data_IF_494288899084
#
_entry.id   IF_494288899084
#
_cell.length_a   1.000
_cell.length_b   1.000
_cell.length_c   1.000
_cell.angle_alpha   90.00
_cell.angle_beta   90.00
_cell.angle_gamma   90.00
#
_symmetry.space_group_name_H-M   'P 1'
#
loop_
_entity.id
_entity.type
_entity.pdbx_description
1 polymer ?
#
# COMPACT_ATOMS: atom_id res chain seq x y z
N UNK A 1 -20.59 3.27 -5.63
CA UNK A 1 -20.51 4.46 -5.86
C UNK A 1 -20.17 5.14 -4.37
N UNK A 2 -19.08 6.08 -4.25
CA UNK A 2 -18.47 6.91 -3.05
C UNK A 2 -19.55 7.84 -2.43
N UNK A 3 -20.53 7.81 -1.42
CA UNK A 3 -21.22 9.03 -0.89
C UNK A 3 -20.74 9.89 -0.20
N UNK A 4 -20.38 11.10 -0.81
CA UNK A 4 -19.74 12.40 -0.41
C UNK A 4 -20.54 13.31 0.64
N UNK A 5 -21.81 13.16 0.34
CA UNK A 5 -22.67 14.30 1.63
C UNK A 5 -24.15 13.43 1.48
N UNK A 6 -24.90 13.99 2.13
CA UNK A 6 -26.57 13.31 2.34
C UNK A 6 -27.03 12.54 0.84
N UNK A 7 -26.45 11.65 1.47
CA UNK A 7 -27.40 10.27 0.81
C UNK A 7 -28.91 10.29 1.47
N UNK A 8 -29.81 10.84 0.46
CA UNK A 8 -31.42 10.41 1.35
C UNK A 8 -31.52 8.89 1.11
N UNK A 9 -31.35 8.20 2.46
CA UNK A 9 -32.12 7.05 2.19
C UNK A 9 -33.71 6.72 2.53
N UNK A 10 -34.67 6.21 2.03
CA UNK A 10 -35.74 5.91 2.70
C UNK A 10 -35.94 5.17 4.07
N UNK A 11 -34.89 4.75 4.79
CA UNK A 11 -34.55 3.84 5.82
C UNK A 11 -33.19 4.38 6.55
N UNK A 12 -33.21 4.29 7.91
CA UNK A 12 -31.70 4.44 8.44
C UNK A 12 -30.69 3.87 7.80
N UNK A 13 -29.38 4.90 7.81
CA UNK A 13 -28.12 4.31 7.35
C UNK A 13 -27.06 4.80 7.86
N UNK A 14 -26.34 3.58 8.74
CA UNK A 14 -25.23 4.26 9.45
C UNK A 14 -23.87 4.82 8.73
N UNK A 15 -23.59 5.77 9.71
CA UNK A 15 -22.70 7.18 8.81
C UNK A 15 -22.35 7.93 9.57
N UNK A 16 -20.81 8.68 9.59
CA UNK A 16 -21.03 9.51 10.64
C UNK A 16 -21.29 11.02 10.84
N UNK A 17 -22.10 10.75 9.43
CA UNK A 17 -23.03 12.36 9.91
C UNK A 17 -24.18 11.58 10.16
N UNK A 18 -24.89 10.30 9.90
CA UNK A 18 -26.16 9.89 10.32
C UNK A 18 -26.81 10.70 11.57
N UNK A 19 -28.37 11.51 11.79
CA UNK A 19 -28.85 11.64 12.99
C UNK A 19 -29.64 10.33 12.88
N UNK A 20 -29.39 9.75 12.45
CA UNK A 20 -30.91 8.08 12.81
C UNK A 20 -30.37 7.20 13.70
N UNK A 21 -28.83 7.51 14.28
CA UNK A 21 -28.06 6.41 15.47
C UNK A 21 -27.95 7.06 16.73
N UNK A 22 -28.01 6.46 17.77
CA UNK A 22 -27.20 7.06 18.69
C UNK A 22 -26.18 7.74 18.88
N UNK A 23 -25.54 6.95 18.63
CA UNK A 23 -24.00 6.93 17.82
C UNK A 23 -23.74 6.66 16.32
N UNK A 24 -23.69 7.35 15.63
CA UNK A 24 -23.12 7.15 14.45
C UNK A 24 -21.75 6.86 14.11
N UNK A 25 -21.32 5.78 14.10
CA UNK A 25 -19.90 5.71 14.03
C UNK A 25 -19.58 5.29 13.04
N UNK A 26 -18.78 5.47 12.10
CA UNK A 26 -18.43 4.31 10.82
C UNK A 26 -17.16 4.50 10.55
N UNK A 27 -15.59 4.33 10.76
CA UNK A 27 -14.40 4.72 10.68
C UNK A 27 -14.07 3.28 9.72
N UNK A 28 -13.30 4.12 9.02
CA UNK A 28 -12.30 3.33 7.75
C UNK A 28 -10.75 4.22 8.10
N UNK A 29 -9.96 2.64 8.13
CA UNK A 29 -8.48 3.61 8.30
C UNK A 29 -8.23 2.11 6.92
N UNK A 30 -7.35 2.56 6.25
CA UNK A 30 -6.93 2.05 4.86
C UNK A 30 -5.33 2.33 4.52
N UNK A 31 -4.37 0.97 5.19
CA UNK A 31 -2.75 1.31 4.72
C UNK A 31 -2.50 0.35 3.02
N UNK A 32 -1.37 1.14 2.84
CA UNK A 32 -1.45 1.12 1.58
C UNK A 32 -0.12 0.02 1.37
N UNK A 33 0.10 -0.94 1.17
CA UNK A 33 1.06 -1.66 0.86
C UNK A 33 1.66 -2.22 -1.11
N UNK A 34 2.52 -2.27 -1.58
CA UNK A 34 2.91 -2.37 -2.74
C UNK A 34 4.09 -2.85 -3.10
N UNK A 35 3.96 -4.00 -4.11
CA UNK A 35 5.24 -4.61 -4.76
C UNK A 35 5.20 -4.56 -6.12
N UNK A 36 5.75 -4.73 -7.44
CA UNK A 36 5.96 -4.96 -8.51
C UNK A 36 4.71 -4.92 -9.29
N UNK A 37 4.10 -5.72 -8.97
CA UNK A 37 2.57 -5.86 -9.82
C UNK A 37 1.38 -5.80 -9.22
N UNK A 38 1.10 -5.45 -7.28
CA UNK A 38 0.43 -5.74 -7.20
C UNK A 38 0.16 -4.52 -6.00
N UNK A 39 -0.74 -3.95 -5.88
CA UNK A 39 -1.45 -2.77 -4.71
C UNK A 39 -1.79 -3.82 -3.11
N UNK A 40 -1.71 -4.07 -2.22
CA UNK A 40 -2.35 -4.30 -1.13
C UNK A 40 -2.98 -3.66 -0.31
N UNK A 41 -4.15 -3.74 -0.26
CA UNK A 41 -4.60 -2.69 0.73
C UNK A 41 -5.21 -3.50 1.86
N UNK A 42 -4.40 -2.68 3.63
CA UNK A 42 -4.97 -3.21 4.46
C UNK A 42 -5.93 -2.19 5.26
N UNK A 43 -7.35 -2.97 5.29
CA UNK A 43 -8.80 -2.25 5.95
C UNK A 43 -8.88 -2.92 7.55
N UNK A 44 -8.53 -1.59 7.61
CA UNK A 44 -9.22 -1.65 9.40
C UNK A 44 -10.84 -0.33 9.14
N UNK A 45 -11.39 -1.28 9.94
CA UNK A 45 -13.03 -0.29 9.97
C UNK A 45 -13.47 -0.88 11.44
N UNK A 46 -14.19 0.11 11.88
CA UNK A 46 -15.21 0.28 13.19
C UNK A 46 -16.31 0.18 13.18
N UNK A 47 -17.35 -0.07 13.38
CA UNK A 47 -18.91 0.02 13.57
C UNK A 47 -19.06 0.44 15.19
N UNK A 48 -19.45 1.48 15.41
CA UNK A 48 -20.41 1.83 16.06
C UNK A 48 -21.77 0.28 16.60
N UNK A 49 -22.44 0.63 16.16
CA UNK A 49 -23.85 0.04 16.08
C UNK A 49 -23.30 -1.66 16.03
N UNK A 50 -23.88 -2.33 17.73
CA UNK A 50 -24.31 -4.03 17.73
C UNK A 50 -24.85 -4.42 16.40
N UNK A 51 -25.81 -3.91 16.15
CA UNK A 51 -27.31 -4.39 15.27
C UNK A 51 -26.34 -4.77 13.91
N UNK A 52 -25.37 -3.74 13.53
CA UNK A 52 -24.98 -3.82 12.00
C UNK A 52 -23.71 -4.58 12.41
N UNK A 53 -22.95 -4.85 13.39
CA UNK A 53 -21.84 -5.83 13.74
C UNK A 53 -22.46 -6.98 13.79
N UNK A 54 -23.60 -7.31 14.48
CA UNK A 54 -24.64 -8.70 14.25
C UNK A 54 -24.68 -8.83 13.41
N UNK A 55 -25.29 -8.37 12.25
CA UNK A 55 -25.40 -8.51 11.03
C UNK A 55 -24.21 -9.14 9.73
N UNK A 56 -23.06 -8.16 10.38
CA UNK A 56 -21.62 -8.88 9.19
C UNK A 56 -21.15 -10.09 10.01
N UNK A 57 -21.45 -10.38 11.46
CA UNK A 57 -21.02 -11.42 11.86
C UNK A 57 -22.06 -13.20 11.45
N UNK A 58 -23.27 -12.35 11.73
CA UNK A 58 -24.29 -13.49 10.69
C UNK A 58 -24.42 -13.74 9.45
N UNK A 59 -23.95 -12.75 8.87
CA UNK A 59 -23.47 -12.98 7.20
C UNK A 59 -24.76 -12.12 6.23
N UNK A 60 -25.38 -11.97 7.40
CA UNK A 60 -27.01 -11.43 7.25
C UNK A 60 -26.41 -9.62 6.39
N UNK A 61 -25.21 -9.16 6.56
CA UNK A 61 -24.56 -7.86 5.82
C UNK A 61 -23.21 -8.27 5.48
N UNK A 62 -23.10 -7.50 4.42
CA UNK A 62 -21.36 -8.18 3.74
C UNK A 62 -21.06 -6.61 3.95
N UNK A 63 -19.48 -6.60 4.19
CA UNK A 63 -18.68 -5.62 3.79
C UNK A 63 -18.27 -5.24 2.23
N UNK A 64 -18.09 -4.09 1.51
CA UNK A 64 -17.66 -4.26 0.38
C UNK A 64 -16.92 -3.34 0.16
N UNK A 65 -15.32 -3.34 -0.11
CA UNK A 65 -14.51 -2.16 -0.32
C UNK A 65 -14.83 -1.65 -1.64
N UNK A 66 -14.80 -0.32 -1.89
CA UNK A 66 -15.18 0.45 -3.02
C UNK A 66 -14.11 1.55 -3.52
N UNK A 67 -13.01 1.52 -4.18
CA UNK A 67 -11.98 1.78 -4.62
C UNK A 67 -12.72 2.94 -5.74
N UNK A 68 -12.46 3.98 -5.74
CA UNK A 68 -12.76 4.69 -6.66
C UNK A 68 -11.46 5.71 -7.10
N UNK A 69 -11.07 5.02 -8.47
CA UNK A 69 -9.54 5.92 -9.46
C UNK A 69 -10.33 6.64 -10.13
N UNK A 70 -10.12 6.33 -11.85
CA UNK A 70 -10.62 6.31 -12.95
C UNK A 70 -12.20 5.71 -13.07
N UNK A 71 -12.36 4.31 -12.78
CA UNK A 71 -13.19 3.24 -12.69
C UNK A 71 -13.39 3.15 -10.84
N UNK A 72 -15.23 2.97 -10.70
CA UNK A 72 -14.75 2.25 -9.58
C UNK A 72 -14.81 0.79 -9.52
N UNK A 73 -13.66 0.20 -8.97
CA UNK A 73 -13.97 -1.11 -8.18
C UNK A 73 -14.49 -1.44 -7.00
N UNK A 74 -15.03 -2.93 -6.48
CA UNK A 74 -15.95 -2.89 -5.83
C UNK A 74 -15.26 -4.54 -5.38
N UNK A 75 -14.78 -4.98 -4.32
CA UNK A 75 -14.49 -5.79 -3.37
C UNK A 75 -15.20 -6.40 -1.95
N UNK A 76 -16.10 -7.20 -2.59
CA UNK A 76 -16.66 -7.71 -1.20
C UNK A 76 -15.75 -8.56 -0.29
N UNK A 77 -15.54 -8.17 1.22
CA UNK A 77 -14.78 -8.84 2.17
C UNK A 77 -15.33 -9.95 2.78
N UNK A 78 -14.51 -10.91 2.92
CA UNK A 78 -14.73 -11.94 4.44
C UNK A 78 -14.87 -11.60 5.41
N UNK A 79 -15.82 -12.11 6.39
CA UNK A 79 -15.71 -11.45 7.73
C UNK A 79 -14.40 -11.10 9.06
N UNK A 80 -13.59 -11.95 8.30
CA UNK A 80 -12.36 -11.64 8.93
C UNK A 80 -10.85 -10.85 7.94
N UNK A 81 -11.29 -10.83 6.17
CA UNK A 81 -10.96 -10.12 5.42
C UNK A 81 -10.44 -8.55 5.68
N UNK A 82 -9.11 -8.61 5.98
CA UNK A 82 -8.20 -7.37 6.30
C UNK A 82 -7.83 -6.62 5.11
N UNK A 83 -7.77 -7.54 4.13
CA UNK A 83 -6.61 -7.30 3.42
C UNK A 83 -6.86 -7.37 1.88
N UNK A 84 -6.88 -6.52 0.95
CA UNK A 84 -7.18 -6.58 -0.41
C UNK A 84 -6.64 -6.50 -1.55
N UNK A 85 -6.00 -7.42 -2.30
CA UNK A 85 -4.99 -7.56 -3.33
C UNK A 85 -5.28 -7.35 -4.24
N UNK A 86 -4.94 -5.74 -5.28
CA UNK A 86 -5.10 -5.50 -6.58
C UNK A 86 -4.00 -5.53 -7.44
N UNK A 87 -4.47 -6.01 -8.69
CA UNK A 87 -3.08 -5.99 -9.39
C UNK A 87 -2.95 -4.55 -10.35
N UNK A 88 -1.11 -3.96 -10.27
CA UNK A 88 -1.42 -2.69 -10.90
C UNK A 88 -1.81 -2.42 -12.18
N UNK A 89 -2.42 -3.63 -13.18
CA UNK A 89 -2.80 -3.58 -14.25
C UNK A 89 -4.64 -3.24 -14.52
N UNK A 90 -5.07 -3.46 -12.74
CA UNK A 90 -6.56 -3.62 -13.04
C UNK A 90 -7.01 -1.69 -12.57
N UNK A 91 -5.85 -1.23 -11.57
CA UNK A 91 -6.41 0.06 -10.69
C UNK A 91 -5.13 0.88 -11.15
N UNK A 92 -5.22 2.04 -11.23
CA UNK A 92 -4.02 2.66 -11.68
C UNK A 92 -4.25 3.69 -9.92
N UNK A 93 -3.66 4.04 -8.80
CA UNK A 93 -3.66 4.88 -7.83
C UNK A 93 -3.07 6.27 -7.96
N UNK A 94 -3.79 7.14 -7.66
CA UNK A 94 -3.23 8.98 -8.34
C UNK A 94 -4.21 9.22 -6.55
N UNK A 95 -3.44 11.00 -6.61
CA UNK A 95 -4.19 12.17 -5.76
C UNK A 95 -5.32 12.15 -5.69
N UNK A 96 -6.53 11.35 -6.30
CA UNK A 96 -7.77 11.15 -6.81
C UNK A 96 -8.57 10.29 -6.43
N UNK A 97 -7.35 9.20 -5.86
CA UNK A 97 -8.26 7.96 -5.31
C UNK A 97 -8.89 8.16 -3.78
N UNK A 98 -10.48 7.32 -4.08
CA UNK A 98 -10.83 7.64 -2.88
C UNK A 98 -11.07 6.22 -2.38
N UNK A 99 -11.28 5.88 -1.16
CA UNK A 99 -11.61 4.52 -0.53
C UNK A 99 -12.44 4.81 0.35
N UNK A 100 -13.93 3.77 0.07
CA UNK A 100 -14.93 3.42 0.94
C UNK A 100 -15.55 2.49 1.30
N UNK A 101 -15.61 2.08 2.63
CA UNK A 101 -16.33 0.45 3.05
C UNK A 101 -17.89 1.11 3.20
N UNK A 102 -18.50 0.07 2.81
CA UNK A 102 -19.68 -0.21 2.76
C UNK A 102 -20.64 -1.45 3.37
N UNK A 103 -21.58 -1.36 4.12
CA UNK A 103 -22.23 -2.46 4.55
C UNK A 103 -23.70 -2.34 3.91
N UNK A 104 -23.54 -3.69 2.68
CA UNK A 104 -25.17 -4.13 2.56
C UNK A 104 -25.59 -5.16 2.86
N UNK A 105 -26.85 -5.46 2.78
CA UNK A 105 -27.65 -6.35 3.17
C UNK A 105 -27.69 -7.84 2.08
N UNK A 106 -27.60 -8.52 2.83
CA UNK A 106 -27.15 -10.13 1.72
C UNK A 106 -28.76 -10.65 1.94
N UNK A 107 -30.06 -10.31 2.77
CA UNK A 107 -31.06 -10.89 2.41
C UNK A 107 -31.98 -9.56 3.16
N UNK A 108 -32.98 -9.26 3.26
CA UNK A 108 -34.63 -8.63 3.77
C UNK A 108 -34.13 -8.42 5.34
N UNK A 109 -34.05 -7.36 5.50
CA UNK A 109 -33.39 -6.95 6.91
C UNK A 109 -34.66 -6.16 7.45
N UNK A 110 -35.53 -6.52 8.48
CA UNK A 110 -36.25 -6.03 9.64
C UNK A 110 -35.56 -5.43 10.69
N UNK A 111 -35.94 -4.02 11.11
CA UNK A 111 -35.45 -2.97 12.21
C UNK A 111 -36.25 -3.16 13.60
N UNK A 112 -36.92 -4.01 13.93
CA UNK A 112 -37.55 -4.00 14.98
C UNK A 112 -36.60 -4.57 16.12
N UNK A 113 -35.21 -5.21 16.01
CA UNK A 113 -34.34 -5.59 16.57
C UNK A 113 -33.24 -4.62 16.89
N UNK A 114 -33.40 -2.93 16.33
CA UNK A 114 -32.09 -2.66 16.11
C UNK A 114 -32.56 -1.02 17.04
N UNK A 115 -32.08 -1.35 18.19
CA UNK A 115 -31.83 -0.42 19.23
C UNK A 115 -30.63 0.56 19.36
N UNK A 116 -30.03 0.71 18.27
CA UNK A 116 -29.06 1.58 18.07
C UNK A 116 -29.39 3.03 17.14
N UNK A 117 -31.06 2.72 17.01
CA UNK A 117 -31.63 3.73 16.52
C UNK A 117 -31.95 5.14 17.27
N UNK A 118 -31.93 6.31 16.93
CA UNK A 118 -32.40 7.50 18.01
C UNK A 118 -33.90 6.73 18.23
N UNK A 119 -34.28 7.89 19.38
CA UNK A 119 -35.90 7.30 19.93
C UNK A 119 -37.05 8.12 18.89
N UNK A 120 -36.83 8.54 17.59
CA UNK A 120 -37.61 9.35 16.83
C UNK A 120 -38.17 7.50 16.11
N UNK A 121 -37.10 7.12 15.63
CA UNK A 121 -37.24 5.39 15.31
C UNK A 121 -38.05 4.26 16.21
N UNK A 122 -38.49 4.68 17.68
CA UNK A 122 -38.70 3.89 18.84
C UNK A 122 -39.83 3.44 18.00
N UNK A 123 -41.12 4.34 17.93
CA UNK A 123 -42.51 3.80 17.31
C UNK A 123 -43.06 3.21 16.25
N UNK A 124 -41.71 2.82 15.38
CA UNK A 124 -42.03 2.39 13.77
C UNK A 124 -40.79 1.47 13.72
N UNK A 125 -39.65 1.19 14.21
CA UNK A 125 -38.66 0.97 13.46
C UNK A 125 -39.10 -0.42 13.11
N UNK A 126 -40.24 -1.53 13.99
CA UNK A 126 -40.71 -2.71 13.65
C UNK A 126 -41.71 -2.86 11.69
N UNK A 127 -41.65 -1.37 11.29
CA UNK A 127 -42.53 -1.32 10.09
C UNK A 127 -41.13 -1.30 9.22
N UNK A 128 -39.40 -1.10 9.60
CA UNK A 128 -38.49 -0.47 9.00
C UNK A 128 -38.35 -1.79 8.17
N UNK A 129 -38.86 -2.10 7.01
CA UNK A 129 -38.09 -3.51 6.36
C UNK A 129 -37.16 -2.81 5.41
N UNK A 130 -35.88 -2.87 4.77
CA UNK A 130 -34.94 -2.36 4.07
C UNK A 130 -34.50 -4.08 3.36
N UNK A 131 -34.39 -3.88 1.73
CA UNK A 131 -34.50 -4.85 0.98
C UNK A 131 -32.73 -5.58 0.62
N UNK A 132 -33.29 -6.60 0.30
CA UNK A 132 -32.32 -7.76 -0.10
C UNK A 132 -30.66 -6.40 -0.79
N UNK A 133 -29.75 -6.64 -0.78
CA UNK A 133 -28.82 -5.71 -1.63
C UNK A 133 -28.53 -4.25 -1.01
N UNK A 134 -29.16 -3.71 -0.42
CA UNK A 134 -30.00 -2.35 0.30
C UNK A 134 -28.32 -2.06 1.25
N UNK A 135 -28.13 -0.33 1.36
CA UNK A 135 -27.09 -0.49 1.79
C UNK A 135 -27.48 -0.05 3.31
N UNK A 136 -26.92 -0.63 3.95
CA UNK A 136 -27.32 0.07 5.90
C UNK A 136 -26.20 0.89 6.39
N UNK A 137 -24.63 0.96 5.78
CA UNK A 137 -24.07 2.05 6.18
C UNK A 137 -22.47 2.13 5.42
N UNK A 138 -22.14 3.32 5.59
CA UNK A 138 -21.13 3.41 4.93
C UNK A 138 -19.90 4.16 5.49
N UNK A 139 -18.80 4.04 5.11
CA UNK A 139 -17.78 4.47 6.72
C UNK A 139 -17.32 6.23 5.78
N UNK A 140 -16.34 6.88 6.84
CA UNK A 140 -15.61 8.00 6.13
C UNK A 140 -14.75 7.72 4.67
N UNK A 141 -14.27 8.64 3.83
CA UNK A 141 -13.77 8.46 2.65
C UNK A 141 -12.60 8.61 3.27
N UNK A 142 -11.82 7.60 2.70
CA UNK A 142 -9.62 7.78 2.61
C UNK A 142 -9.78 8.07 1.48
N UNK A 143 -8.83 9.55 1.15
CA UNK A 143 -8.25 9.98 0.10
C UNK A 143 -6.22 9.57 0.31
N UNK A 144 -6.54 8.83 -1.20
CA UNK A 144 -5.02 8.32 -1.11
C UNK A 144 -4.13 9.27 -2.04
N UNK A 145 -3.14 10.23 -0.87
CA UNK A 145 -2.13 11.25 -0.72
C UNK A 145 -0.98 11.52 -1.97
N UNK A 146 -1.30 9.83 -2.51
CA UNK A 146 -0.06 10.17 -3.78
C UNK A 146 1.59 9.98 -3.28
N UNK A 147 1.72 9.95 -1.78
CA UNK A 147 3.15 9.36 -1.64
C UNK A 147 2.61 7.66 -0.82
N UNK A 148 3.32 7.17 -1.00
CA UNK A 148 3.81 6.22 -0.63
C UNK A 148 5.10 6.68 0.29
N UNK A 149 5.12 7.71 1.23
CA UNK A 149 6.20 8.30 1.99
C UNK A 149 7.39 7.56 1.26
N UNK A 150 8.16 7.79 0.87
CA UNK A 150 10.11 7.56 0.35
C UNK A 150 10.45 7.03 1.68
N UNK A 151 10.14 6.29 2.61
CA UNK A 151 10.84 6.77 4.04
C UNK A 151 12.27 5.76 4.02
N UNK A 152 13.09 5.78 3.71
CA UNK A 152 13.88 5.60 3.64
C UNK A 152 15.09 5.73 1.95
N UNK A 153 15.68 7.14 2.61
CA UNK A 153 16.88 7.16 1.77
C UNK A 153 17.75 6.20 2.03
N UNK A 154 17.81 5.22 1.17
CA UNK A 154 18.84 4.52 0.80
C UNK A 154 20.00 4.81 0.33
N UNK A 155 20.55 5.94 -0.82
CA UNK A 155 21.35 6.33 -1.30
C UNK A 155 21.78 7.40 -0.80
N UNK A 156 23.08 7.87 -0.81
CA UNK A 156 23.79 9.27 -0.87
C UNK A 156 24.74 9.13 -2.44
N UNK A 157 25.29 10.33 -3.12
CA UNK A 157 26.06 10.42 -3.93
C UNK A 157 26.63 11.51 -3.47
N UNK A 158 28.18 11.10 -3.32
CA UNK A 158 29.11 12.29 -3.47
C UNK A 158 29.98 12.00 -4.26
N UNK A 159 30.86 13.34 -4.45
CA UNK A 159 32.08 13.93 -5.38
C UNK A 159 33.28 13.49 -4.75
N UNK A 160 34.28 13.00 -5.07
CA UNK A 160 35.33 12.59 -4.87
C UNK A 160 36.80 12.34 -5.59
N UNK A 161 37.01 13.87 -5.83
CA UNK A 161 38.32 13.94 -6.86
C UNK A 161 38.96 12.85 -6.83
N UNK A 162 39.67 12.41 -5.72
CA UNK A 162 40.85 12.03 -5.24
C UNK A 162 40.80 9.99 -5.70
N UNK A 163 39.47 9.99 -6.23
CA UNK A 163 39.39 8.76 -6.13
C UNK A 163 40.58 7.95 -7.74
N UNK A 164 40.74 6.42 -7.05
CA UNK A 164 41.31 5.80 -8.24
C UNK A 164 40.54 4.98 -8.95
N UNK A 165 39.33 5.27 -9.04
CA UNK A 165 38.07 4.56 -10.35
C UNK A 165 37.26 5.78 -10.75
N UNK A 166 36.52 5.24 -11.80
CA UNK A 166 35.56 6.55 -11.89
C UNK A 166 34.63 6.55 -11.19
N UNK A 167 34.12 5.48 -10.30
CA UNK A 167 32.69 5.34 -9.53
C UNK A 167 33.22 4.19 -8.37
N UNK A 168 32.69 4.91 -7.14
CA UNK A 168 33.07 3.92 -6.26
C UNK A 168 31.77 3.62 -5.43
N UNK A 169 31.20 2.43 -4.63
CA UNK A 169 30.26 2.28 -4.17
C UNK A 169 30.64 1.68 -2.65
N UNK A 170 30.09 2.01 -1.43
CA UNK A 170 30.46 2.16 -0.40
C UNK A 170 29.36 1.90 0.38
N UNK A 171 29.34 1.20 1.42
CA UNK A 171 27.91 0.84 2.57
C UNK A 171 28.84 1.60 3.59
N UNK A 172 27.75 2.83 3.62
CA UNK A 172 27.65 3.92 4.85
C UNK A 172 26.96 3.11 5.95
N UNK A 173 27.10 3.82 7.46
CA UNK A 173 25.96 3.68 8.85
C UNK A 173 24.53 3.41 8.17
N UNK A 174 24.01 4.25 7.01
CA UNK A 174 22.95 4.82 7.16
C UNK A 174 22.46 4.46 5.96
N UNK A 175 22.74 4.58 4.87
CA UNK A 175 22.90 4.69 3.58
C UNK A 175 23.69 4.14 2.28
N UNK A 176 23.68 4.11 1.28
CA UNK A 176 25.05 3.33 0.09
C UNK A 176 25.28 4.57 -0.33
N UNK A 177 26.47 4.51 -0.52
CA UNK A 177 27.19 5.87 -1.01
C UNK A 177 27.56 5.56 -2.42
N UNK A 178 27.46 6.39 -3.24
CA UNK A 178 27.78 6.01 -4.73
C UNK A 178 28.70 7.31 -4.69
N UNK A 179 30.21 7.09 -4.89
CA UNK A 179 31.23 8.21 -5.00
C UNK A 179 31.46 8.12 -6.37
N UNK A 180 31.07 9.43 -6.99
CA UNK A 180 31.80 10.04 -8.24
C UNK A 180 33.02 10.29 -8.74
N UNK A 181 33.81 10.13 -9.28
CA UNK A 181 35.35 10.99 -9.62
C UNK A 181 34.84 12.53 -9.81
N UNK A 182 33.93 12.15 -10.86
CA UNK A 182 33.72 13.75 -11.70
C UNK A 182 32.25 14.31 -11.49
N UNK A 183 32.05 15.29 -11.71
CA UNK A 183 29.98 15.72 -11.87
C UNK A 183 29.58 15.30 -13.13
N UNK A 184 30.26 15.46 -13.50
CA UNK A 184 29.87 14.75 -15.29
C UNK A 184 29.12 13.50 -14.92
N UNK A 185 29.85 12.80 -13.89
CA UNK A 185 29.24 11.24 -14.07
C UNK A 185 28.11 11.21 -13.52
N UNK A 186 27.67 11.97 -12.50
CA UNK A 186 26.45 11.82 -12.23
C UNK A 186 25.11 12.34 -13.12
N UNK A 187 25.51 12.59 -14.39
CA UNK A 187 24.23 12.72 -15.82
C UNK A 187 23.52 14.29 -14.75
N UNK A 188 24.00 15.25 -14.02
CA UNK A 188 23.20 16.47 -14.01
C UNK A 188 22.99 16.82 -15.06
N UNK A 189 22.23 17.51 -15.35
CA UNK A 189 21.29 18.54 -16.01
C UNK A 189 20.63 17.79 -17.44
N UNK A 190 20.90 16.73 -17.59
CA UNK A 190 20.85 15.52 -18.73
C UNK A 190 19.12 15.42 -17.97
N UNK A 191 17.73 15.34 -19.09
CA UNK A 191 16.60 14.86 -19.15
C UNK A 191 16.58 13.80 -18.82
N UNK A 192 15.70 13.18 -17.72
CA UNK A 192 16.14 11.56 -17.12
C UNK A 192 17.35 11.26 -16.32
N UNK A 193 17.81 12.10 -16.00
CA UNK A 193 19.62 11.79 -14.72
C UNK A 193 19.70 11.15 -14.31
N UNK A 194 18.04 10.69 -13.49
CA UNK A 194 18.18 9.59 -12.20
C UNK A 194 17.99 8.28 -12.82
N UNK A 195 17.24 8.08 -14.01
CA UNK A 195 17.51 7.22 -14.81
C UNK A 195 19.11 6.31 -15.02
N UNK A 196 19.61 6.94 -15.42
CA UNK A 196 21.15 7.13 -16.42
C UNK A 196 22.04 6.51 -14.74
N UNK A 197 21.45 6.76 -13.55
CA UNK A 197 22.16 6.63 -12.32
C UNK A 197 21.59 5.41 -11.82
N UNK A 198 20.82 4.38 -12.63
CA UNK A 198 20.10 3.30 -11.78
C UNK A 198 20.99 1.63 -12.06
N UNK A 199 22.01 1.97 -12.60
CA UNK A 199 22.84 1.00 -13.08
C UNK A 199 23.90 0.85 -11.46
N UNK A 200 24.31 2.18 -11.38
CA UNK A 200 25.08 2.26 -9.80
C UNK A 200 24.01 2.06 -8.79
N UNK A 201 23.10 2.67 -8.91
CA UNK A 201 21.59 2.00 -7.79
C UNK A 201 22.08 0.50 -7.71
N UNK A 202 21.31 -0.11 -8.87
CA UNK A 202 21.52 -1.58 -8.90
C UNK A 202 22.88 -2.59 -8.65
N UNK A 203 23.86 -1.85 -8.55
CA UNK A 203 24.93 -2.51 -8.39
C UNK A 203 25.51 -2.01 -6.60
N UNK A 204 25.10 -0.76 -6.12
CA UNK A 204 25.00 -1.12 -4.37
C UNK A 204 24.01 -1.69 -4.12
N UNK A 205 22.45 -1.70 -4.42
CA UNK A 205 21.79 -2.79 -3.76
C UNK A 205 22.30 -4.08 -3.84
N UNK A 206 23.11 -4.53 -4.92
CA UNK A 206 23.57 -6.11 -4.73
C UNK A 206 24.57 -6.21 -4.03
N UNK A 207 25.59 -5.37 -4.19
CA UNK A 207 26.79 -5.03 -2.63
C UNK A 207 25.85 -4.90 -1.38
N UNK A 208 25.00 -4.13 -1.17
CA UNK A 208 24.51 -3.86 0.28
C UNK A 208 23.51 -5.29 1.22
N UNK A 209 23.07 -6.03 -0.17
CA UNK A 209 22.28 -7.42 0.32
C UNK A 209 22.92 -8.53 0.28
N UNK A 210 23.96 -8.16 -0.25
CA UNK A 210 25.35 -9.26 -0.82
C UNK A 210 25.31 -9.61 0.96
N UNK A 211 26.24 -8.71 1.38
CA UNK A 211 25.84 -8.16 2.76
C UNK A 211 25.35 -8.57 3.69
N UNK A 212 24.24 -8.40 3.05
CA UNK A 212 22.94 -8.96 4.29
C UNK A 212 22.86 -10.10 4.32
N UNK A 213 22.64 -10.95 3.17
CA UNK A 213 22.88 -12.07 3.17
C UNK A 213 23.89 -12.83 3.81
N UNK A 214 25.06 -12.51 4.08
CA UNK A 214 26.40 -12.97 4.70
C UNK A 214 26.13 -12.89 6.47
N UNK A 215 25.91 -11.63 6.47
CA UNK A 215 25.15 -11.61 7.94
C UNK A 215 24.24 -11.95 8.79
N UNK A 216 23.40 -11.89 8.08
CA UNK A 216 21.91 -12.40 8.49
C UNK A 216 21.40 -14.09 8.16
N UNK A 217 22.19 -14.80 7.15
CA UNK A 217 21.96 -16.03 6.64
C UNK A 217 22.12 -17.39 8.21
N UNK A 218 21.51 -18.10 8.65
CA UNK A 218 22.05 -19.37 9.39
C UNK A 218 23.10 -20.14 9.02
N UNK A 219 24.02 -20.53 10.04
CA UNK A 219 24.90 -21.57 9.92
C UNK A 219 24.81 -22.49 8.58
N UNK A 220 25.29 -22.87 7.80
CA UNK A 220 25.03 -23.46 6.36
C UNK A 220 23.96 -22.90 5.65
N UNK A 221 23.27 -22.09 5.66
CA UNK A 221 22.43 -21.53 5.00
C UNK A 221 22.91 -20.52 3.80
N UNK A 222 22.73 -20.27 2.62
CA UNK A 222 22.93 -19.10 1.61
C UNK A 222 21.83 -18.56 1.75
N UNK A 223 20.86 -18.28 2.08
CA UNK A 223 19.65 -17.55 2.06
C UNK A 223 19.37 -16.67 3.51
N UNK A 224 18.31 -16.09 3.36
CA UNK A 224 18.30 -15.44 4.78
C UNK A 224 16.08 -15.57 4.73
N UNK A 225 15.75 -16.23 5.73
CA UNK A 225 14.15 -15.89 5.45
C UNK A 225 13.94 -14.85 6.21
N UNK A 226 13.42 -13.49 6.33
CA UNK A 226 12.78 -12.28 6.52
C UNK A 226 12.04 -12.22 7.74
N UNK A 227 11.02 -13.33 7.40
CA UNK A 227 10.16 -13.84 8.76
C UNK A 227 10.88 -14.21 10.03
N UNK A 228 11.59 -14.85 10.07
CA UNK A 228 12.84 -15.28 10.75
C UNK A 228 13.44 -15.41 11.73
N UNK A 229 14.36 -13.88 10.95
CA UNK A 229 15.28 -13.21 11.27
C UNK A 229 14.75 -12.43 12.67
N UNK A 230 16.32 -12.00 13.78
CA UNK A 230 15.54 -10.59 14.45
C UNK A 230 16.20 -9.39 13.74
N UNK A 231 15.08 -8.61 14.02
CA UNK A 231 15.48 -7.28 13.66
C UNK A 231 17.12 -6.74 13.51
N UNK A 232 17.35 -6.13 12.26
CA UNK A 232 19.07 -5.88 12.00
C UNK A 232 18.74 -4.30 13.26
N UNK A 233 19.87 -4.57 13.93
CA UNK A 233 20.84 -3.47 14.73
C UNK A 233 21.39 -2.54 13.51
N UNK A 234 21.98 -2.66 12.88
CA UNK A 234 22.52 -2.21 11.90
C UNK A 234 21.43 -1.40 10.76
N UNK A 235 21.71 0.41 11.21
CA UNK A 235 20.50 1.37 10.45
C UNK A 235 20.10 0.86 8.71
N UNK A 236 21.39 0.81 8.11
CA UNK A 236 21.36 0.47 6.95
C UNK A 236 20.67 -0.91 6.56
N UNK A 237 21.11 -2.09 7.13
CA UNK A 237 20.82 -3.55 7.38
C UNK A 237 19.11 -3.41 8.05
N UNK A 238 18.81 -2.42 8.43
CA UNK A 238 17.00 -2.44 9.10
C UNK A 238 16.53 -1.89 8.10
N UNK A 239 16.91 -0.62 7.65
CA UNK A 239 16.13 0.16 6.06
C UNK A 239 16.01 -1.25 4.59
N UNK A 240 17.18 -1.88 4.33
CA UNK A 240 17.08 -3.21 3.51
C UNK A 240 15.76 -3.93 4.24
N UNK A 241 15.78 -4.55 5.43
CA UNK A 241 14.77 -5.18 5.66
C UNK A 241 13.63 -4.92 5.37
N UNK A 242 13.78 -3.38 6.04
CA UNK A 242 12.41 -3.00 6.08
C UNK A 242 11.94 -2.53 4.56
N UNK A 243 12.48 -2.56 3.63
CA UNK A 243 12.51 -2.20 2.22
C UNK A 243 11.69 -3.14 1.60
N UNK A 244 12.37 -4.44 1.98
CA UNK A 244 12.27 -6.14 1.57
C UNK A 244 10.95 -6.05 1.97
N UNK A 245 10.35 -6.35 3.48
CA UNK A 245 9.64 -6.40 4.07
C UNK A 245 8.57 -6.04 3.27
N UNK A 246 8.27 -4.57 2.87
CA UNK A 246 7.19 -3.72 2.66
C UNK A 246 6.76 -4.55 1.13
N UNK A 247 8.04 -4.77 0.55
CA UNK A 247 8.02 -5.46 -0.75
C UNK A 247 7.12 -6.48 -0.73
N UNK A 248 7.17 -7.28 0.67
CA UNK A 248 6.96 -8.69 0.75
C UNK A 248 8.18 -9.87 -0.24
N UNK A 249 8.60 -9.31 0.26
CA UNK A 249 9.97 -10.41 0.15
C UNK A 249 10.05 -11.37 1.54
N UNK A 250 10.02 -12.79 0.71
CA UNK A 250 10.06 -13.53 2.12
C UNK A 250 11.54 -13.99 2.53
N UNK A 251 12.43 -14.46 1.15
CA UNK A 251 13.48 -14.73 1.67
C UNK A 251 14.47 -14.03 0.57
N UNK A 252 15.72 -13.84 0.71
CA UNK A 252 16.61 -13.24 -0.02
C UNK A 252 17.96 -14.39 -0.23
N UNK A 253 18.39 -14.73 -1.07
CA UNK A 253 19.72 -15.60 -1.39
C UNK A 253 20.68 -15.08 -2.13
N UNK A 254 21.20 -15.75 -2.49
CA UNK A 254 22.64 -15.28 -3.51
C UNK A 254 21.88 -15.88 -5.02
N UNK A 255 21.26 -16.19 -5.58
CA UNK A 255 20.65 -16.80 -6.64
C UNK A 255 19.37 -15.87 -6.87
N UNK A 256 18.66 -15.57 -5.77
CA UNK A 256 17.52 -14.65 -5.99
C UNK A 256 17.77 -12.94 -5.38
N UNK A 257 18.88 -12.84 -5.56
CA UNK A 257 19.45 -11.23 -5.30
C UNK A 257 19.01 -10.75 -6.09
N UNK A 258 18.99 -10.93 -7.84
CA UNK A 258 18.73 -10.22 -9.09
C UNK A 258 17.52 -9.77 -8.90
N UNK A 259 16.50 -10.52 -8.74
CA UNK A 259 15.12 -10.71 -8.56
C UNK A 259 14.60 -9.88 -7.23
N UNK A 260 15.28 -9.94 -6.13
CA UNK A 260 14.83 -8.85 -5.06
C UNK A 260 15.36 -7.63 -5.40
N UNK A 261 16.44 -7.63 -6.06
CA UNK A 261 16.66 -6.12 -6.16
C UNK A 261 15.69 -5.28 -7.28
N UNK A 262 15.01 -6.60 -8.32
CA UNK A 262 14.27 -5.98 -9.08
C UNK A 262 12.58 -5.87 -8.27
N UNK A 263 12.54 -6.09 -7.54
CA UNK A 263 11.03 -5.72 -6.65
C UNK A 263 11.76 -4.71 -5.89
N UNK A 264 12.39 -5.00 -4.88
CA UNK A 264 12.52 -3.58 -4.10
C UNK A 264 12.70 -1.96 -4.40
N UNK A 265 13.37 -1.81 -5.63
CA UNK A 265 14.11 -1.04 -6.53
C UNK A 265 12.55 -0.65 -7.40
N UNK A 266 11.76 -1.36 -7.59
CA UNK A 266 10.52 -1.19 -8.74
C UNK A 266 11.23 -1.22 -10.03
N UNK A 267 12.07 -2.05 -10.17
CA UNK A 267 12.63 -2.05 -12.23
C UNK A 267 13.04 -1.25 -12.12
N UNK A 268 14.48 -0.70 -11.85
CA UNK A 268 15.01 0.15 -12.06
C UNK A 268 15.91 0.27 -13.55
N UNK A 269 16.43 -1.19 -13.81
CA UNK A 269 16.71 -1.27 -15.36
C UNK A 269 15.64 -1.32 -16.30
N UNK A 270 15.22 -1.92 -15.96
CA UNK A 270 13.54 -1.51 -17.09
C UNK A 270 13.60 0.34 -17.08
N UNK A 271 13.44 0.78 -16.33
CA UNK A 271 13.73 2.12 -15.92
C UNK A 271 14.83 3.23 -17.14
N UNK A 272 15.88 2.49 -16.71
CA UNK A 272 17.31 2.85 -17.03
C UNK A 272 17.58 2.78 -19.14
N UNK A 273 16.74 1.15 -19.42
CA UNK A 273 16.53 0.89 -21.13
C UNK A 273 15.58 1.73 -21.45
N UNK A 274 14.16 1.89 -20.59
CA UNK A 274 13.30 3.22 -21.15
C UNK A 274 13.98 4.53 -21.54
N UNK A 275 14.65 5.34 -20.32
CA UNK A 275 15.36 6.13 -20.52
C UNK A 275 16.39 6.23 -21.82
N UNK A 276 17.05 5.18 -22.09
CA UNK A 276 18.15 4.72 -23.40
C UNK A 276 17.12 5.29 -24.46
N UNK A 277 16.34 4.47 -24.66
CA UNK A 277 15.25 4.59 -26.10
C UNK A 277 14.83 5.73 -26.24
N UNK A 278 14.21 6.63 -24.81
CA UNK A 278 13.67 8.14 -25.20
C UNK A 278 14.95 9.13 -25.44
N UNK A 279 16.09 8.86 -25.57
CA UNK A 279 16.98 9.57 -25.90
C UNK A 279 17.35 9.30 -27.18
N UNK A 280 17.23 7.94 -27.68
CA UNK A 280 17.52 7.65 -29.10
C UNK A 280 16.60 8.20 -29.85
N UNK A 281 15.36 8.10 -29.26
CA UNK A 281 14.05 8.61 -30.30
C UNK A 281 14.05 10.21 -30.71
N UNK A 282 14.12 10.80 -29.24
CA UNK A 282 14.28 11.98 -29.48
C UNK A 282 15.82 12.85 -30.25
N UNK A 283 16.30 11.98 -30.52
CA UNK A 283 17.99 12.31 -31.00
C UNK A 283 17.99 12.90 -32.38
N UNK A 284 16.57 12.78 -33.07
CA UNK A 284 16.71 13.30 -34.51
C UNK A 284 15.67 15.02 -34.34
#
# INVERSE_FOLDING_TARGET
>A
MIYKKDANFPYPVLTNTSTSYEDPSFLLDVSLEENTNDYRFIVNYEVSSPFIKKLISTGDGQAILIIQSKDNKFYKLDPNQNAVSVPKKRVSLSKRTSIQLHIQSNKEINFRDNDDLTSFYGAFKDEITVPNHALLGYSNIVVFEGSIQNPLVLFEKKLDEQLTSDIRIELGVETIIIHYRKEDYQFTGIRSSQAFNNPYIYAGLRTALQRFIHEYSEQGEDYVDLSQITQPENLLDFKLYQLMTKKMVQEVSVDNIDEVISLISDKIIEKYAGAVKELINNGN
#
